data_IF_035563964339
#
_entry.id   IF_035563964339
#
_cell.length_a   1.000
_cell.length_b   1.000
_cell.length_c   1.000
_cell.angle_alpha   90.00
_cell.angle_beta   90.00
_cell.angle_gamma   90.00
#
_symmetry.space_group_name_H-M   'P 1'
#
loop_
_entity.id
_entity.type
_entity.pdbx_description
1 polymer ?
#
# COMPACT_ATOMS: atom_id res chain seq x y z
N UNK A 1 6.74 -4.19 -2.65
CA UNK A 1 5.38 -4.04 -3.77
C UNK A 1 5.86 -3.98 -5.05
N UNK A 2 7.08 -3.60 -5.45
CA UNK A 2 8.23 -2.86 -6.35
C UNK A 2 8.88 -3.33 -6.22
N UNK A 3 10.20 -2.72 -6.85
CA UNK A 3 11.39 -2.62 -7.23
C UNK A 3 12.20 -1.98 -7.74
N UNK A 4 13.33 -1.62 -8.13
CA UNK A 4 14.60 -1.19 -8.81
C UNK A 4 14.18 -2.23 -10.85
N UNK A 5 13.67 -3.32 -10.44
CA UNK A 5 13.40 -3.98 -11.48
C UNK A 5 12.28 -4.44 -12.07
N UNK A 6 11.35 -3.35 -11.60
CA UNK A 6 9.83 -3.14 -12.14
C UNK A 6 9.29 -1.94 -12.18
N UNK A 7 8.06 -1.36 -12.74
CA UNK A 7 7.50 -0.71 -12.89
C UNK A 7 7.00 0.27 -11.32
N UNK A 8 6.78 1.09 -10.79
CA UNK A 8 6.35 1.57 -9.93
C UNK A 8 4.96 1.35 -9.40
N UNK A 9 4.56 0.74 -8.09
CA UNK A 9 3.70 0.35 -7.79
C UNK A 9 2.24 1.03 -8.20
N UNK A 10 2.59 2.58 -7.53
CA UNK A 10 1.44 3.79 -8.27
C UNK A 10 1.17 3.59 -9.78
N UNK A 11 1.92 3.15 -10.64
CA UNK A 11 1.88 3.50 -11.75
C UNK A 11 1.37 2.37 -12.45
N UNK A 12 1.14 1.47 -11.96
CA UNK A 12 0.63 -0.04 -12.41
C UNK A 12 -0.87 -0.18 -11.29
N UNK A 13 -0.75 0.29 -10.58
CA UNK A 13 -2.02 0.07 -10.03
C UNK A 13 -3.25 1.35 -10.26
N UNK A 14 -2.57 1.86 -10.82
CA UNK A 14 -3.30 3.28 -11.94
C UNK A 14 -4.48 2.51 -12.32
N UNK A 15 -4.39 1.24 -13.36
CA UNK A 15 -4.31 0.43 -13.96
C UNK A 15 -4.27 0.88 -16.25
N UNK A 16 -3.64 2.11 -16.23
CA UNK A 16 -3.25 2.77 -17.41
C UNK A 16 -2.65 1.59 -17.69
N UNK A 17 -2.97 1.49 -19.21
CA UNK A 17 -2.13 0.84 -20.42
C UNK A 17 -0.73 1.72 -20.34
N UNK A 18 0.68 1.05 -20.69
CA UNK A 18 1.58 1.67 -20.67
C UNK A 18 1.46 2.14 -22.02
N UNK A 19 2.12 3.64 -22.31
CA UNK A 19 2.58 3.86 -23.29
C UNK A 19 3.10 3.32 -24.18
N UNK A 20 3.38 3.45 -25.72
CA UNK A 20 4.49 1.94 -26.47
C UNK A 20 5.61 2.63 -26.84
N UNK A 21 6.01 3.42 -26.58
CA UNK A 21 7.45 4.14 -26.54
C UNK A 21 7.95 4.26 -25.65
N UNK A 22 9.08 4.23 -25.04
CA UNK A 22 9.94 3.73 -24.11
C UNK A 22 10.02 5.13 -23.61
N UNK A 23 10.09 6.20 -24.88
CA UNK A 23 9.72 7.90 -24.83
C UNK A 23 8.86 8.26 -24.32
N UNK A 24 7.87 7.84 -24.69
CA UNK A 24 6.63 8.20 -24.16
C UNK A 24 6.15 8.07 -23.05
N UNK A 25 6.86 6.80 -22.28
CA UNK A 25 6.73 6.13 -20.97
C UNK A 25 7.79 7.13 -19.61
N UNK A 26 8.53 7.24 -20.36
CA UNK A 26 9.48 8.61 -19.97
C UNK A 26 8.82 9.98 -19.51
N UNK A 27 7.92 10.61 -20.80
CA UNK A 27 6.97 12.11 -20.53
C UNK A 27 5.93 11.81 -19.62
N UNK A 28 5.74 10.46 -19.41
CA UNK A 28 4.26 10.09 -19.34
C UNK A 28 3.77 10.37 -17.56
N UNK A 29 2.68 10.92 -17.32
CA UNK A 29 2.08 11.28 -15.89
C UNK A 29 0.97 10.80 -16.04
N UNK A 30 -0.07 10.33 -15.02
CA UNK A 30 -0.77 9.66 -14.80
C UNK A 30 -1.99 11.35 -14.12
N UNK A 31 -3.00 11.44 -15.20
CA UNK A 31 -3.92 12.70 -14.55
C UNK A 31 -4.39 12.27 -13.34
N UNK A 32 -4.95 13.65 -12.70
CA UNK A 32 -5.29 13.58 -11.40
C UNK A 32 -6.42 12.84 -11.36
N UNK A 33 -7.32 12.30 -11.78
CA UNK A 33 -8.45 11.00 -11.59
C UNK A 33 -7.56 9.60 -11.55
N UNK A 34 -6.58 9.23 -12.20
CA UNK A 34 -6.03 8.19 -12.27
C UNK A 34 -4.98 8.02 -11.27
N UNK A 35 -4.21 8.91 -11.15
CA UNK A 35 -3.82 9.11 -10.06
C UNK A 35 -4.32 8.99 -8.32
N UNK A 36 -5.54 9.60 -8.00
CA UNK A 36 -6.24 9.36 -6.93
C UNK A 36 -6.78 8.07 -6.80
N UNK A 37 -6.85 7.34 -7.83
CA UNK A 37 -7.05 6.05 -7.79
C UNK A 37 -6.29 4.97 -7.82
N UNK A 38 -5.18 5.10 -8.19
CA UNK A 38 -3.91 4.68 -8.16
C UNK A 38 -3.68 4.34 -6.55
N UNK A 39 -3.61 5.92 -5.93
CA UNK A 39 -3.26 6.06 -4.82
C UNK A 39 -3.90 5.49 -3.68
N UNK A 40 -5.66 5.67 -3.73
CA UNK A 40 -6.38 4.65 -3.15
C UNK A 40 -6.39 3.53 -2.59
N UNK A 41 -5.91 2.43 -4.24
CA UNK A 41 -5.29 0.99 -4.31
C UNK A 41 -4.06 0.86 -3.72
N UNK A 42 -2.75 1.92 -3.49
CA UNK A 42 -1.57 2.07 -3.09
C UNK A 42 -2.12 1.89 -1.76
N UNK A 43 -2.71 2.75 -0.72
CA UNK A 43 -3.12 2.56 0.49
C UNK A 43 -3.37 1.10 1.10
N UNK A 44 -4.23 0.86 0.12
CA UNK A 44 -5.13 -0.94 0.46
C UNK A 44 -3.73 -1.95 0.43
N UNK A 45 -2.93 -1.40 -0.86
CA UNK A 45 -1.72 -2.81 -1.23
C UNK A 45 -0.54 -2.57 0.02
N UNK A 46 -0.41 -1.67 0.65
CA UNK A 46 0.86 -0.95 1.42
C UNK A 46 -0.18 -1.46 2.98
N UNK A 47 -1.39 -1.26 3.03
CA UNK A 47 -1.66 -1.59 4.35
C UNK A 47 -1.81 -3.48 4.49
N UNK A 48 -2.21 -3.69 3.20
CA UNK A 48 -2.04 -5.75 3.29
C UNK A 48 -0.48 -5.97 3.97
N UNK A 49 0.19 -5.47 3.09
CA UNK A 49 2.23 -5.38 3.33
C UNK A 49 2.58 -5.34 4.35
N UNK A 50 1.81 -4.29 4.86
CA UNK A 50 1.89 -3.88 6.48
C UNK A 50 1.74 -5.03 7.71
N UNK A 51 0.40 -5.48 7.23
CA UNK A 51 -0.58 -6.54 8.36
C UNK A 51 0.01 -8.28 7.88
N UNK A 52 0.68 -8.24 7.03
CA UNK A 52 0.90 -9.92 6.61
C UNK A 52 2.29 -10.42 6.91
N UNK A 53 2.58 -11.37 7.46
CA UNK A 53 3.79 -11.81 8.20
C UNK A 53 5.01 -11.35 7.11
N UNK A 54 5.82 -11.14 7.78
CA UNK A 54 7.21 -10.67 7.45
C UNK A 54 7.58 -9.23 7.37
N UNK A 55 8.99 -8.61 7.08
CA UNK A 55 9.31 -7.54 7.08
C UNK A 55 8.45 -6.70 5.88
N UNK A 56 7.77 -5.76 6.28
CA UNK A 56 7.63 -4.73 4.67
C UNK A 56 8.99 -4.22 4.12
N UNK A 57 8.88 -4.03 2.73
CA UNK A 57 10.18 -3.33 2.43
C UNK A 57 8.99 -2.61 1.46
N UNK A 58 9.61 -1.34 1.21
CA UNK A 58 9.42 0.04 0.76
C UNK A 58 10.37 0.55 -0.04
N UNK A 59 9.89 0.62 -1.40
CA UNK A 59 10.76 1.08 -2.68
C UNK A 59 10.85 2.51 -2.62
N UNK A 60 12.18 3.32 -2.22
CA UNK A 60 11.75 4.73 -1.91
C UNK A 60 10.81 5.48 -3.11
N UNK A 61 10.20 6.64 -2.64
CA UNK A 61 9.58 7.41 -3.34
C UNK A 61 7.99 6.95 -2.87
N UNK A 62 7.66 5.55 -2.91
CA UNK A 62 6.41 4.67 -3.04
C UNK A 62 5.35 5.75 -2.00
N UNK A 63 6.20 6.10 -0.76
CA UNK A 63 5.48 6.51 0.38
C UNK A 63 5.12 7.82 0.13
N UNK A 64 5.95 8.44 -0.94
CA UNK A 64 5.02 10.04 -1.31
C UNK A 64 4.69 10.29 -3.09
N UNK A 65 4.34 8.76 -2.57
CA UNK A 65 3.99 8.72 -5.02
C UNK A 65 4.01 8.79 -5.95
N UNK A 66 5.73 8.55 -5.98
CA UNK A 66 6.94 8.77 -6.70
C UNK A 66 5.66 7.61 -8.16
N UNK A 67 6.04 8.76 -8.93
CA UNK A 67 5.90 7.80 -10.45
C UNK A 67 6.55 6.90 -11.24
N UNK A 68 6.35 6.35 -12.36
CA UNK A 68 7.39 5.74 -13.04
C UNK A 68 7.07 4.39 -13.72
N UNK A 69 7.30 3.84 -15.04
CA UNK A 69 7.75 2.57 -15.34
C UNK A 69 8.82 1.92 -15.47
N UNK A 70 9.07 1.03 -16.26
CA UNK A 70 10.53 0.27 -16.00
C UNK A 70 12.65 0.85 -16.10
N UNK A 71 13.06 0.08 -15.76
CA UNK A 71 14.36 0.55 -15.54
C UNK A 71 14.33 1.33 -16.98
N UNK A 72 15.35 2.28 -16.82
CA UNK A 72 15.57 3.34 -16.04
C UNK A 72 14.03 4.55 -15.28
N UNK A 73 13.16 4.09 -15.90
CA UNK A 73 12.04 5.31 -15.39
C UNK A 73 11.60 5.15 -13.94
N UNK A 74 12.05 4.37 -13.31
CA UNK A 74 11.55 4.20 -11.82
C UNK A 74 12.69 4.78 -11.12
N UNK A 75 13.72 4.56 -11.64
CA UNK A 75 14.91 5.67 -11.19
C UNK A 75 15.46 6.70 -10.69
N UNK A 76 14.45 7.39 -11.05
CA UNK A 76 14.51 8.88 -11.05
C UNK A 76 14.30 9.44 -9.36
N UNK A 77 15.15 10.67 -9.65
CA UNK A 77 15.62 11.57 -7.59
C UNK A 77 14.48 11.63 -6.91
N UNK A 78 14.44 11.16 -5.81
CA UNK A 78 13.52 11.57 -4.65
C UNK A 78 13.13 12.70 -4.75
N UNK A 79 11.66 13.40 -4.69
CA UNK A 79 10.87 14.57 -5.22
C UNK A 79 10.61 15.31 -3.85
N UNK A 80 11.97 15.79 -3.20
CA UNK A 80 12.07 16.13 -2.42
C UNK A 80 11.22 17.74 -2.31
N UNK A 81 10.33 17.89 -1.10
CA UNK A 81 9.61 19.26 -1.04
C UNK A 81 8.50 19.35 -2.00
N UNK A 82 8.28 18.14 -2.92
CA UNK A 82 7.05 17.81 -3.38
C UNK A 82 6.16 16.48 -3.49
N UNK A 83 6.77 16.05 -2.40
CA UNK A 83 5.57 14.98 -1.59
C UNK A 83 4.28 14.95 -1.34
N UNK A 84 3.94 13.50 -1.83
CA UNK A 84 2.54 13.37 -1.20
C UNK A 84 2.29 13.34 0.09
N UNK A 85 1.79 13.96 0.67
CA UNK A 85 1.66 14.29 2.45
C UNK A 85 1.04 13.59 2.73
N UNK A 86 -0.24 12.99 2.48
CA UNK A 86 -1.43 11.88 2.35
C UNK A 86 -0.78 10.39 2.32
N UNK A 87 -0.03 10.42 1.68
CA UNK A 87 0.73 9.08 1.33
C UNK A 87 1.59 8.97 2.13
N UNK A 88 2.78 9.80 2.41
CA UNK A 88 3.39 9.98 3.46
C UNK A 88 2.83 9.98 4.52
N UNK A 89 2.02 10.78 5.27
CA UNK A 89 1.11 10.33 7.03
C UNK A 89 0.90 8.73 6.83
N UNK A 90 0.22 8.51 5.74
CA UNK A 90 -0.59 6.99 5.67
C UNK A 90 0.72 5.88 6.04
N UNK A 91 1.49 6.25 5.11
CA UNK A 91 2.95 5.17 5.83
C UNK A 91 3.36 5.55 7.17
N UNK A 92 3.28 6.21 7.28
CA UNK A 92 3.52 7.02 8.80
C UNK A 92 2.84 6.23 10.28
N UNK A 93 1.80 6.25 9.44
CA UNK A 93 0.68 5.45 10.72
C UNK A 93 0.58 4.12 10.44
N UNK A 94 0.75 3.82 9.38
CA UNK A 94 1.53 1.67 9.01
C UNK A 94 2.78 1.32 10.07
N UNK A 95 3.07 2.21 9.71
CA UNK A 95 4.20 2.18 10.96
C UNK A 95 4.80 2.31 12.52
N UNK A 96 3.72 3.05 12.85
CA UNK A 96 3.40 3.26 13.71
C UNK A 96 2.63 1.45 14.74
N UNK A 97 1.37 1.85 13.80
CA UNK A 97 0.30 0.72 13.80
C UNK A 97 1.54 -0.81 13.95
N UNK A 98 2.01 -0.80 13.02
CA UNK A 98 3.68 -2.10 13.20
C UNK A 98 4.01 -2.05 14.03
N UNK A 99 4.68 -1.23 15.00
CA UNK A 99 4.96 -1.07 16.08
C UNK A 99 4.57 -1.36 17.31
N UNK A 100 3.34 -0.53 17.75
CA UNK A 100 2.53 -0.83 18.41
C UNK A 100 1.88 -1.75 18.65
N UNK A 101 1.40 -2.33 17.39
CA UNK A 101 0.40 -3.95 17.33
C UNK A 101 1.59 -4.82 17.13
N UNK A 102 2.73 -4.89 17.29
CA UNK A 102 3.84 -6.14 16.96
C UNK A 102 3.89 -7.61 17.53
N UNK A 103 3.33 -7.62 18.75
CA UNK A 103 3.04 -8.93 19.04
C UNK A 103 1.59 -9.69 18.42
N UNK A 104 0.67 -8.87 17.94
CA UNK A 104 -0.14 -9.26 16.70
C UNK A 104 0.11 -9.55 15.79
N UNK A 105 1.28 -8.81 15.31
CA UNK A 105 1.56 -9.04 13.89
C UNK A 105 3.10 -9.76 13.32
N UNK A 106 3.17 -10.41 14.52
CA UNK A 106 4.01 -11.50 15.64
C UNK A 106 3.10 -12.92 15.48
N UNK A 107 2.07 -13.13 15.47
CA UNK A 107 1.32 -13.92 15.82
C UNK A 107 1.09 -14.91 14.86
N UNK A 108 0.20 -15.75 14.35
CA UNK A 108 -0.34 -16.89 14.01
C UNK A 108 -1.06 -16.24 12.76
N UNK A 109 -0.86 -16.74 11.45
CA UNK A 109 -2.06 -15.89 10.15
C UNK A 109 -3.24 -16.70 9.75
N UNK A 110 -4.52 -16.63 10.38
CA UNK A 110 -5.57 -17.10 9.88
C UNK A 110 -6.42 -16.24 9.12
N UNK A 111 -6.98 -16.93 7.98
CA UNK A 111 -7.99 -16.48 6.88
C UNK A 111 -9.27 -16.82 6.97
N UNK A 112 -9.51 -16.14 7.10
CA UNK A 112 -11.56 -16.26 7.46
C UNK A 112 -12.22 -16.31 5.91
N UNK A 113 -12.82 -17.19 5.83
CA UNK A 113 -13.45 -17.58 4.47
C UNK A 113 -14.65 -16.75 4.24
N UNK A 114 -14.66 -16.02 3.18
CA UNK A 114 -15.84 -14.69 3.08
C UNK A 114 -16.19 -15.15 1.29
N UNK A 115 -17.52 -14.82 0.88
CA UNK A 115 -17.21 -15.04 -0.47
C UNK A 115 -17.11 -13.55 -1.27
N UNK A 116 -17.43 -12.55 -0.50
CA UNK A 116 -16.93 -11.07 -1.09
C UNK A 116 -16.35 -10.19 -0.39
N UNK A 117 -15.73 -10.77 0.75
CA UNK A 117 -14.30 -10.32 1.39
C UNK A 117 -12.99 -10.85 1.58
N UNK A 118 -11.90 -10.13 1.28
CA UNK A 118 -10.17 -10.87 1.95
C UNK A 118 -10.60 -10.13 3.04
N UNK A 119 -10.91 -11.97 4.21
CA UNK A 119 -10.60 -11.26 5.84
C UNK A 119 -9.09 -12.31 6.15
N UNK A 120 -8.72 -11.27 7.58
CA UNK A 120 -7.76 -12.59 7.81
C UNK A 120 -7.27 -12.20 9.09
N UNK A 121 -7.19 -12.59 9.73
CA UNK A 121 -6.70 -12.36 11.40
C UNK A 121 -5.58 -12.68 12.13
N UNK A 122 -5.06 -11.68 12.45
CA UNK A 122 -3.34 -12.14 13.39
C UNK A 122 -3.64 -12.47 14.78
N UNK A 123 -2.93 -13.94 15.05
CA UNK A 123 -3.72 -14.24 16.61
C UNK A 123 -2.34 -14.14 17.49
N UNK A 124 -2.77 -14.10 19.07
CA UNK A 124 -1.23 -14.05 19.77
C UNK A 124 -2.06 -13.78 21.23
N UNK A 125 -1.46 -13.91 22.07
CA UNK A 125 -2.06 -14.20 23.61
C UNK A 125 -3.23 -13.18 23.93
N UNK A 126 -2.88 -11.89 23.16
CA UNK A 126 -3.42 -10.70 23.36
C UNK A 126 -4.99 -10.57 23.20
N UNK A 127 -4.97 -11.49 21.77
CA UNK A 127 -6.27 -11.38 21.24
C UNK A 127 -6.15 -11.45 19.80
N UNK A 128 -6.75 -10.83 19.09
CA UNK A 128 -7.16 -10.91 17.11
C UNK A 128 -6.49 -9.74 16.67
N UNK A 129 -5.89 -9.08 16.00
CA UNK A 129 -5.51 -8.37 14.93
C UNK A 129 -6.47 -8.65 13.90
N UNK A 130 -7.51 -7.86 13.54
CA UNK A 130 -8.44 -8.50 11.93
C UNK A 130 -8.34 -7.32 10.98
N UNK A 131 -8.23 -8.05 9.96
CA UNK A 131 -8.25 -7.04 8.55
C UNK A 131 -9.17 -7.55 7.93
N UNK A 132 -10.03 -6.81 7.13
CA UNK A 132 -10.93 -7.09 6.50
C UNK A 132 -10.86 -6.14 5.30
N UNK A 133 -11.15 -6.45 3.65
CA UNK A 133 -10.71 -5.57 2.80
C UNK A 133 -12.02 -6.08 2.03
N UNK A 134 -12.86 -4.88 1.14
CA UNK A 134 -13.70 -5.19 0.11
C UNK A 134 -13.49 -3.94 -0.56
N UNK A 135 -13.99 -4.20 -2.08
CA UNK A 135 -13.45 -3.18 -3.03
C UNK A 135 -12.48 -2.45 -2.80
N UNK A 136 -12.83 -0.66 -2.70
CA UNK A 136 -11.29 -0.23 -2.69
C UNK A 136 -11.30 0.43 -1.10
N UNK A 137 -12.52 -0.44 0.20
CA UNK A 137 -11.94 -0.36 1.59
C UNK A 137 -11.16 -1.49 2.69
N UNK A 138 -10.51 -0.83 3.16
CA UNK A 138 -10.09 -1.81 4.48
C UNK A 138 -10.27 -1.19 5.75
N UNK A 139 -10.35 -2.11 6.48
CA UNK A 139 -10.58 -1.83 7.94
C UNK A 139 -8.90 -2.71 8.75
N UNK A 140 -8.48 -1.75 10.03
CA UNK A 140 -7.75 -2.88 10.66
C UNK A 140 -8.37 -2.97 12.18
N UNK A 141 -8.74 -3.80 12.89
CA UNK A 141 -9.12 -3.71 14.32
C UNK A 141 -8.46 -4.54 15.19
N UNK A 142 -8.49 -4.16 16.13
CA UNK A 142 -7.95 -4.98 17.42
C UNK A 142 -8.96 -5.35 18.40
N UNK A 143 -9.25 -6.59 18.59
CA UNK A 143 -9.90 -7.32 19.82
C UNK A 143 -11.81 -6.10 19.50
N UNK A 144 -12.20 -5.99 17.95
CA UNK A 144 -13.04 -5.26 18.08
C UNK A 144 -12.82 -4.11 17.92
N UNK A 145 -11.89 -3.46 18.00
CA UNK A 145 -11.95 -1.64 18.16
C UNK A 145 -11.15 -1.42 16.67
N UNK A 146 -12.26 -0.48 15.85
CA UNK A 146 -10.90 -0.03 14.50
C UNK A 146 -9.96 0.84 15.07
N UNK A 147 -8.76 0.63 14.33
CA UNK A 147 -7.44 1.25 14.54
C UNK A 147 -7.42 2.26 13.51
N UNK A 148 -7.77 1.32 12.01
CA UNK A 148 -7.38 2.00 10.58
C UNK A 148 -8.56 1.76 10.02
N UNK A 149 -8.83 2.77 9.42
CA UNK A 149 -9.98 2.64 7.84
C UNK A 149 -9.23 3.47 6.76
N UNK A 150 -9.30 2.63 5.48
CA UNK A 150 -8.82 3.38 4.31
C UNK A 150 -9.96 3.73 3.22
N UNK A 151 -10.21 4.68 2.60
CA UNK A 151 -11.11 5.05 1.98
C UNK A 151 -12.34 5.27 2.42
N UNK A 152 -12.51 5.40 3.48
CA UNK A 152 -13.50 5.64 4.27
C UNK A 152 -14.94 6.65 4.11
#
# INVERSE_FOLDING_TARGET
VDSHDTARAITILSGVKPPYSKKDRADFALSCEQYDLAKRRLKLASALQYTLPGVPCVFYGDEVGKQGYEDPLNRGTYPWGREDNDLLAHYRKLGELRHTFAPYLQGETHFVPDPDKLIFERVCMGGVLRVESQDLWLSISVNGKTLMSINN
#
